data_IF_633776422121
#
_entry.id   IF_633776422121
#
_cell.length_a   1.000
_cell.length_b   1.000
_cell.length_c   1.000
_cell.angle_alpha   90.00
_cell.angle_beta   90.00
_cell.angle_gamma   90.00
#
_symmetry.space_group_name_H-M   'P 1'
#
loop_
_entity.id
_entity.type
_entity.pdbx_description
1 polymer ?
#
# COMPACT_ATOMS: atom_id res chain seq x y z
N UNK A 1 17.47 10.43 9.54
CA UNK A 1 16.48 9.62 10.08
C UNK A 1 15.38 9.66 9.96
N UNK A 2 14.18 8.57 9.23
CA UNK A 2 13.39 8.26 8.31
C UNK A 2 12.02 7.71 8.92
N UNK A 3 11.27 8.15 8.22
CA UNK A 3 9.50 7.52 8.49
C UNK A 3 9.43 6.89 7.78
N UNK A 4 9.04 5.78 8.29
CA UNK A 4 8.31 4.67 7.22
C UNK A 4 6.72 4.73 6.82
N UNK A 5 6.47 5.02 5.62
CA UNK A 5 4.62 5.11 5.28
C UNK A 5 4.54 3.83 3.80
N UNK A 6 2.95 4.05 3.95
CA UNK A 6 2.48 2.96 3.23
C UNK A 6 2.73 1.53 3.60
N UNK A 7 2.90 1.38 4.55
CA UNK A 7 3.90 0.03 4.66
C UNK A 7 2.14 -0.99 5.53
N UNK A 8 2.55 -2.09 4.35
CA UNK A 8 1.18 -3.20 4.08
C UNK A 8 0.15 -2.15 3.55
N UNK A 9 0.06 -1.34 3.08
CA UNK A 9 -0.98 -0.88 2.00
C UNK A 9 -0.70 -0.68 0.91
N UNK A 10 -1.31 0.27 -0.25
CA UNK A 10 -1.25 0.03 -1.18
C UNK A 10 -1.97 2.01 -2.22
N UNK A 11 -1.28 2.58 -1.18
CA UNK A 11 -1.56 4.05 -2.06
C UNK A 11 -0.33 4.17 -3.04
N UNK A 12 -0.92 5.21 -3.60
CA UNK A 12 0.57 5.25 -5.23
C UNK A 12 1.12 6.64 -4.51
N UNK A 13 2.40 6.56 -5.41
CA UNK A 13 2.61 7.49 -5.85
C UNK A 13 2.48 8.56 -6.91
N UNK A 14 2.14 10.18 -6.80
CA UNK A 14 2.57 10.62 -7.42
C UNK A 14 1.56 10.55 -8.42
N UNK A 15 0.29 10.58 -8.21
CA UNK A 15 -0.76 9.70 -8.96
C UNK A 15 -1.26 11.34 -9.66
N UNK A 16 -2.37 11.17 -10.86
CA UNK A 16 -2.35 12.41 -11.56
C UNK A 16 -4.00 12.69 -11.24
N UNK A 17 -4.75 11.69 -10.81
CA UNK A 17 -6.26 11.58 -10.41
C UNK A 17 -6.01 10.44 -9.14
N UNK A 18 -6.81 11.30 -8.07
CA UNK A 18 -7.15 10.56 -6.65
C UNK A 18 -7.89 9.89 -6.85
N UNK A 19 -8.13 8.51 -6.19
CA UNK A 19 -9.01 7.55 -6.48
C UNK A 19 -10.09 7.83 -5.82
N UNK A 20 -11.15 7.36 -5.77
CA UNK A 20 -12.67 8.16 -5.90
C UNK A 20 -12.87 7.53 -3.96
N UNK A 21 -12.24 6.42 -3.71
CA UNK A 21 -12.12 6.37 -1.88
C UNK A 21 -11.42 6.59 -1.17
N UNK A 22 -10.42 8.00 -2.02
CA UNK A 22 -9.58 8.99 -0.76
C UNK A 22 -10.42 10.00 -0.35
N UNK A 23 -11.32 10.31 -1.42
CA UNK A 23 -12.25 11.74 -0.94
C UNK A 23 -12.89 12.09 0.47
N UNK A 24 -12.83 13.03 1.28
CA UNK A 24 -12.20 14.29 0.97
C UNK A 24 -10.81 14.56 0.90
N UNK A 25 -9.65 13.96 1.23
CA UNK A 25 -8.83 13.89 1.33
C UNK A 25 -7.85 14.88 0.46
N UNK A 26 -6.64 15.77 0.99
CA UNK A 26 -6.18 16.78 -0.07
C UNK A 26 -4.96 15.75 -0.34
N UNK A 27 -4.86 14.67 0.62
CA UNK A 27 -3.09 14.01 0.24
C UNK A 27 -3.52 12.41 0.36
N UNK A 28 -4.07 12.47 -1.41
CA UNK A 28 -4.97 11.33 -1.34
C UNK A 28 -3.52 10.18 -2.04
N UNK A 29 -2.15 10.17 -1.90
CA UNK A 29 -1.32 10.19 -2.61
C UNK A 29 -0.39 10.41 -1.41
N UNK A 30 0.87 8.88 -1.78
CA UNK A 30 2.11 9.70 -0.66
C UNK A 30 3.07 10.33 -0.93
N UNK A 31 3.00 10.99 -2.23
CA UNK A 31 3.69 12.02 -2.43
C UNK A 31 3.62 13.21 -1.76
N UNK A 32 2.22 13.26 -1.98
CA UNK A 32 1.36 14.52 -1.04
C UNK A 32 1.48 14.59 0.38
N UNK A 33 0.68 13.19 1.20
CA UNK A 33 1.14 13.37 1.75
C UNK A 33 2.38 13.41 2.78
N UNK A 34 3.45 13.31 1.66
CA UNK A 34 5.33 13.03 2.24
C UNK A 34 5.21 14.95 2.32
N UNK A 35 4.87 15.80 0.97
CA UNK A 35 5.07 17.01 1.11
C UNK A 35 4.33 17.84 1.67
N UNK A 36 3.33 17.24 2.55
CA UNK A 36 2.49 18.33 3.43
C UNK A 36 3.00 17.70 5.20
N UNK A 37 3.55 16.51 5.43
CA UNK A 37 3.71 16.30 6.42
C UNK A 37 5.54 16.79 6.83
N UNK A 38 6.73 16.85 5.90
CA UNK A 38 7.59 17.01 5.90
C UNK A 38 8.21 18.77 6.69
N UNK A 39 7.28 19.38 6.09
CA UNK A 39 8.00 20.85 6.94
C UNK A 39 7.30 20.85 8.68
N UNK A 40 6.08 20.21 8.55
CA UNK A 40 5.66 20.09 10.14
C UNK A 40 6.31 19.35 11.11
N UNK A 41 7.27 18.80 10.48
CA UNK A 41 8.04 17.59 11.03
C UNK A 41 9.56 18.72 11.13
N UNK A 42 10.27 18.93 10.47
CA UNK A 42 11.03 19.85 10.28
C UNK A 42 10.93 20.96 11.39
N UNK A 43 9.48 21.55 11.58
CA UNK A 43 9.39 22.68 12.49
C UNK A 43 9.75 21.91 13.80
N UNK A 44 9.05 21.01 13.96
CA UNK A 44 9.33 20.28 15.62
C UNK A 44 10.30 19.83 15.85
N UNK A 45 11.74 20.19 14.88
CA UNK A 45 13.02 19.87 15.43
C UNK A 45 13.21 18.11 14.92
N UNK A 46 12.18 17.67 14.11
CA UNK A 46 12.69 16.21 13.36
C UNK A 46 12.73 16.61 11.88
N UNK A 47 13.88 16.34 11.44
CA UNK A 47 13.73 16.83 10.22
C UNK A 47 13.88 15.27 9.55
N UNK A 48 12.86 14.38 9.17
CA UNK A 48 12.53 13.48 9.03
C UNK A 48 12.26 13.28 7.51
N UNK A 49 13.01 12.55 6.53
CA UNK A 49 12.89 11.67 4.92
C UNK A 49 12.26 10.69 5.47
N UNK A 50 11.79 9.99 4.22
CA UNK A 50 10.73 9.27 4.32
C UNK A 50 11.47 7.88 3.37
N UNK A 51 10.90 6.63 4.07
CA UNK A 51 10.73 5.34 3.02
C UNK A 51 9.42 5.00 2.97
N UNK A 52 9.25 4.83 1.68
CA UNK A 52 7.87 3.87 0.90
C UNK A 52 7.84 3.37 0.70
N UNK A 53 6.67 2.17 1.61
CA UNK A 53 6.57 1.08 0.51
C UNK A 53 5.27 0.94 -0.65
N UNK A 54 6.06 0.56 -1.57
CA UNK A 54 5.29 0.41 -2.68
C UNK A 54 5.14 -0.75 -3.56
N UNK A 55 5.21 -2.00 -2.22
CA UNK A 55 5.59 -3.20 -2.67
C UNK A 55 4.21 -3.81 -3.77
N UNK A 56 3.08 -3.39 -2.89
CA UNK A 56 1.12 -3.76 -3.97
C UNK A 56 0.67 -2.51 -4.71
N UNK A 57 1.15 -1.00 -4.46
CA UNK A 57 0.91 -0.29 -5.35
C UNK A 57 1.50 -0.04 -6.92
N UNK A 58 1.44 -0.90 -7.59
CA UNK A 58 1.12 -0.99 -8.96
C UNK A 58 -0.19 -0.32 -9.75
N UNK A 59 -0.96 -0.56 -9.52
CA UNK A 59 -2.66 -0.47 -9.90
C UNK A 59 -3.10 0.23 -9.17
N UNK A 60 -3.31 1.37 -9.97
CA UNK A 60 -4.23 2.43 -9.03
C UNK A 60 -5.15 2.82 -9.86
N UNK A 61 -6.48 3.41 -9.73
CA UNK A 61 -6.80 2.91 -8.35
C UNK A 61 -6.91 1.25 -8.17
N UNK A 62 -6.83 1.06 -6.75
CA UNK A 62 -7.23 -0.20 -6.41
C UNK A 62 -8.52 -0.64 -6.26
N UNK A 63 -8.49 -1.69 -6.08
CA UNK A 63 -10.22 -2.87 -5.93
C UNK A 63 -10.68 -2.16 -4.51
N UNK A 64 -10.39 -0.78 -3.93
CA UNK A 64 -10.80 -0.61 -3.02
C UNK A 64 -12.44 0.23 -2.76
N UNK A 65 -13.45 -0.27 -2.00
CA UNK A 65 -14.41 0.34 -1.96
C UNK A 65 -14.61 1.58 -0.82
N UNK A 66 -13.50 1.15 0.53
CA UNK A 66 -13.73 2.52 1.29
C UNK A 66 -11.97 2.75 1.45
N UNK A 67 -11.27 3.61 1.78
CA UNK A 67 -9.72 3.61 1.84
C UNK A 67 -8.97 2.72 3.10
N UNK A 68 -9.66 2.84 3.75
CA UNK A 68 -9.83 2.05 4.97
C UNK A 68 -10.01 0.32 4.94
N UNK A 69 -10.17 -0.22 4.26
CA UNK A 69 -10.12 -1.62 3.11
C UNK A 69 -8.50 -1.65 3.17
N UNK A 70 -7.78 -2.51 3.72
CA UNK A 70 -6.72 -2.98 4.23
C UNK A 70 -6.60 -4.70 3.57
N UNK A 71 -7.53 -5.56 3.43
CA UNK A 71 -6.52 -7.25 3.55
C UNK A 71 -7.41 -7.62 2.68
N UNK A 72 -5.69 -7.95 1.56
CA UNK A 72 -5.78 -9.02 0.39
C UNK A 72 -6.72 -8.24 -0.61
N UNK A 73 -6.40 -6.75 -0.82
CA UNK A 73 -6.82 -6.05 -1.74
C UNK A 73 -7.36 -6.05 -3.16
N UNK A 74 -8.28 -6.22 -3.80
CA UNK A 74 -8.48 -6.69 -5.07
C UNK A 74 -7.68 -5.61 -6.09
N UNK A 75 -7.66 -5.98 -7.27
CA UNK A 75 -7.22 -4.32 -8.08
C UNK A 75 -5.78 -4.28 -7.52
N UNK A 76 -5.08 -5.08 -6.93
CA UNK A 76 -3.71 -4.56 -6.97
C UNK A 76 -2.75 -5.47 -7.21
N UNK A 77 -1.52 -4.70 -7.67
CA UNK A 77 -0.36 -5.19 -8.31
C UNK A 77 0.91 -5.17 -7.87
N UNK A 78 1.95 -5.42 -8.31
CA UNK A 78 2.99 -5.03 -7.84
C UNK A 78 3.86 -3.84 -8.28
N UNK A 79 4.56 -2.70 -7.36
CA UNK A 79 4.61 -1.54 -7.93
C UNK A 79 5.83 -1.23 -8.14
N UNK A 80 6.71 0.01 -8.35
CA UNK A 80 7.52 0.05 -8.37
C UNK A 80 8.95 -0.57 -7.56
N UNK A 81 9.97 -1.09 -8.21
CA UNK A 81 11.23 -1.71 -7.91
C UNK A 81 11.70 -1.19 -6.47
N UNK A 82 12.56 -1.99 -5.59
CA UNK A 82 12.83 -0.85 -4.67
C UNK A 82 13.92 -0.34 -4.91
N UNK A 83 14.37 0.96 -4.88
CA UNK A 83 15.37 1.87 -5.32
C UNK A 83 15.87 2.96 -4.21
N UNK A 84 16.49 3.38 -4.25
CA UNK A 84 17.68 4.71 -3.36
C UNK A 84 17.86 5.54 -4.17
N UNK A 85 17.70 5.56 -5.91
CA UNK A 85 17.98 6.28 -6.38
C UNK A 85 16.07 7.03 -7.57
N UNK A 86 15.46 7.84 -6.27
CA UNK A 86 14.17 8.57 -5.90
C UNK A 86 14.50 9.80 -6.99
N UNK A 87 15.33 10.86 -6.98
CA UNK A 87 15.43 11.59 -7.09
C UNK A 87 14.69 13.10 -6.64
N UNK A 88 14.01 12.90 -5.22
CA UNK A 88 13.29 13.72 -4.11
C UNK A 88 14.28 13.73 -3.16
N UNK A 89 14.47 14.95 -2.56
CA UNK A 89 14.44 15.68 -1.63
C UNK A 89 14.67 14.73 -0.18
N UNK A 90 13.67 14.70 0.18
CA UNK A 90 12.68 14.14 1.16
C UNK A 90 11.99 13.06 0.86
N UNK A 91 12.74 11.92 0.42
CA UNK A 91 12.60 10.74 -0.34
C UNK A 91 13.89 9.91 -0.21
N UNK A 92 13.91 9.14 1.09
CA UNK A 92 15.57 8.03 0.92
C UNK A 92 15.49 7.14 0.04
N UNK A 93 14.25 6.37 0.08
CA UNK A 93 14.07 5.01 -0.72
C UNK A 93 12.34 4.90 -0.89
N UNK A 94 12.21 3.94 -2.40
CA UNK A 94 11.26 3.08 -2.45
C UNK A 94 11.28 1.92 -1.82
N UNK A 95 10.62 1.16 -1.12
CA UNK A 95 11.12 -0.12 -0.30
C UNK A 95 9.91 -0.60 -0.92
N UNK A 96 10.01 -2.47 -0.86
CA UNK A 96 8.51 -3.54 -0.20
C UNK A 96 9.07 -4.02 0.92
N UNK A 97 7.64 -3.13 1.71
CA UNK A 97 8.03 -3.67 3.15
C UNK A 97 7.21 -5.06 3.49
N UNK A 98 5.90 -4.99 2.59
CA UNK A 98 4.90 -6.28 2.89
C UNK A 98 5.45 -6.70 1.65
N UNK A 99 5.73 -8.08 1.89
CA UNK A 99 6.00 -9.26 0.54
C UNK A 99 4.79 -9.34 -0.07
N UNK A 100 4.34 -9.35 -1.34
CA UNK A 100 3.16 -10.11 -2.28
C UNK A 100 3.26 -10.95 -2.28
N UNK A 101 1.85 -11.75 -2.00
CA UNK A 101 1.80 -12.76 -1.88
C UNK A 101 1.34 -13.14 -0.35
N UNK A 102 2.27 -12.88 0.73
CA UNK A 102 1.69 -13.44 1.79
C UNK A 102 0.32 -12.54 2.32
N UNK A 103 -0.47 -13.71 2.67
CA UNK A 103 -2.16 -13.07 3.35
C UNK A 103 -2.05 -11.92 4.29
N UNK A 104 -2.57 -11.08 4.30
CA UNK A 104 -3.11 -10.26 5.27
C UNK A 104 -3.75 -10.59 6.24
N UNK A 105 -4.95 -11.71 6.02
CA UNK A 105 -5.68 -12.51 7.07
C UNK A 105 -6.00 -13.08 6.26
N UNK A 106 -6.88 -14.31 7.22
CA UNK A 106 -7.78 -14.94 6.96
C UNK A 106 -9.26 -14.26 6.66
N UNK A 107 -10.26 -15.06 5.62
CA UNK A 107 -11.63 -15.21 5.02
C UNK A 107 -12.34 -15.79 5.49
N UNK A 108 -11.80 -16.96 6.55
CA UNK A 108 -12.84 -17.83 7.08
C UNK A 108 -13.41 -17.31 8.39
N UNK A 109 -14.57 -17.02 8.60
CA UNK A 109 -15.47 -16.71 9.41
C UNK A 109 -15.72 -17.56 10.83
N UNK A 110 -14.71 -18.23 10.73
CA UNK A 110 -15.20 -19.32 11.74
C UNK A 110 -13.24 -19.56 12.45
N UNK A 111 -12.71 -18.91 12.27
CA UNK A 111 -10.87 -18.82 12.29
C UNK A 111 -10.94 -17.77 13.46
N UNK A 112 -10.12 -18.26 14.58
CA UNK A 112 -9.57 -17.58 15.28
C UNK A 112 -9.31 -16.41 15.66
N UNK A 113 -8.62 -16.11 14.09
CA UNK A 113 -8.14 -14.63 13.96
C UNK A 113 -9.02 -13.88 12.77
N UNK A 114 -9.79 -14.59 12.85
CA UNK A 114 -10.70 -13.29 11.27
C UNK A 114 -10.90 -12.27 11.75
N UNK A 115 -10.70 -11.09 10.34
CA UNK A 115 -11.15 -10.18 10.73
C UNK A 115 -12.05 -9.56 9.62
N UNK A 116 -12.75 -9.20 9.99
CA UNK A 116 -13.93 -8.58 9.08
C UNK A 116 -13.64 -7.99 7.78
N UNK A 117 -12.47 -7.37 7.78
CA UNK A 117 -11.86 -6.57 6.88
C UNK A 117 -11.43 -7.66 6.05
N UNK A 118 -11.28 -8.70 5.38
CA UNK A 118 -10.49 -10.01 5.34
C UNK A 118 -11.69 -10.74 4.16
N UNK A 119 -13.02 -10.37 4.51
CA UNK A 119 -14.00 -10.80 3.61
C UNK A 119 -15.11 -9.35 3.03
N UNK A 120 -14.56 -8.37 3.46
CA UNK A 120 -15.08 -7.04 2.82
C UNK A 120 -15.48 -7.44 0.85
N UNK A 121 -15.96 -6.64 0.89
CA UNK A 121 -15.78 -6.69 -0.79
C UNK A 121 -15.00 -6.67 -1.87
N UNK A 122 -14.13 -5.48 -1.22
CA UNK A 122 -12.89 -4.99 -1.54
C UNK A 122 -11.58 -6.36 -1.43
N UNK A 123 -11.56 -7.24 -0.60
CA UNK A 123 -10.58 -8.52 -0.34
C UNK A 123 -10.91 -9.54 -1.62
N UNK A 124 -9.83 -10.29 -2.18
CA UNK A 124 -9.67 -11.67 -2.33
C UNK A 124 -10.25 -12.51 -1.85
N UNK A 125 -10.84 -13.18 -1.68
CA UNK A 125 -11.46 -14.71 -0.70
C UNK A 125 -11.41 -15.74 -1.83
N UNK A 126 -11.33 -16.85 -1.35
CA UNK A 126 -11.06 -17.09 -0.38
C UNK A 126 -9.60 -17.20 0.36
N UNK A 127 -9.20 -16.52 1.20
CA UNK A 127 -8.09 -15.84 2.02
C UNK A 127 -7.46 -16.93 3.25
N UNK A 128 -6.11 -17.35 3.36
CA UNK A 128 -5.22 -18.00 4.56
C UNK A 128 -5.85 -17.00 5.37
N UNK A 129 -4.73 -17.98 6.25
CA UNK A 129 -4.09 -17.02 7.27
C UNK A 129 -3.17 -16.03 7.61
N UNK A 130 -3.53 -14.59 8.10
CA UNK A 130 -1.99 -13.78 8.06
C UNK A 130 -0.69 -14.50 7.83
N UNK A 131 -0.08 -14.39 6.87
CA UNK A 131 1.26 -14.30 6.61
C UNK A 131 1.97 -15.56 6.03
N UNK A 132 0.57 -16.39 5.47
CA UNK A 132 0.28 -17.64 5.20
C UNK A 132 0.80 -17.13 3.39
N UNK A 133 1.14 -18.13 2.72
CA UNK A 133 1.31 -17.89 0.97
C UNK A 133 -0.34 -17.78 0.69
N UNK A 134 -0.11 -17.01 -0.30
CA UNK A 134 -1.58 -16.89 -1.25
C UNK A 134 -1.48 -16.64 -2.50
N UNK A 135 -1.65 -17.87 -3.41
CA UNK A 135 -0.90 -18.36 -4.41
C UNK A 135 -2.09 -17.05 -5.04
N UNK A 136 -3.80 -17.30 -5.61
CA UNK A 136 -4.28 -16.18 -5.96
C UNK A 136 -4.15 -14.41 -6.09
N UNK A 137 -3.90 -14.16 -4.65
CA UNK A 137 -2.96 -13.24 -4.90
C UNK A 137 -1.78 -12.85 -5.34
N UNK A 138 -1.00 -13.44 -4.77
CA UNK A 138 0.39 -13.20 -5.62
C UNK A 138 0.35 -13.32 -7.22
N UNK A 139 -0.59 -14.20 -7.85
CA UNK A 139 -1.00 -14.14 -9.08
C UNK A 139 -1.55 -12.83 -9.76
N UNK A 140 -2.83 -12.27 -9.02
CA UNK A 140 -3.12 -10.81 -9.28
C UNK A 140 -2.04 -9.69 -9.01
N UNK A 141 -1.14 -9.42 -8.43
CA UNK A 141 -0.43 -8.74 -7.86
C UNK A 141 0.75 -8.70 -9.36
N UNK A 142 1.25 -9.95 -9.94
CA UNK A 142 1.63 -10.08 -11.04
C UNK A 142 1.34 -9.80 -12.22
N UNK A 143 0.13 -9.70 -12.62
CA UNK A 143 -0.51 -9.34 -13.47
C UNK A 143 -1.01 -7.95 -14.24
N UNK A 144 -1.08 -7.61 -12.92
CA UNK A 144 -1.07 -5.58 -12.64
C UNK A 144 0.12 -5.31 -12.39
N UNK A 145 1.26 -5.87 -12.30
CA UNK A 145 2.34 -5.43 -11.89
C UNK A 145 2.54 -3.66 -12.78
N UNK A 146 3.41 -3.05 -12.40
CA UNK A 146 3.33 -2.12 -12.55
C UNK A 146 4.31 -1.70 -12.16
N UNK A 147 6.15 -1.38 -13.00
CA UNK A 147 6.21 -1.87 -14.35
C UNK A 147 6.28 -2.85 -14.38
N UNK A 148 5.68 -3.86 -15.22
CA UNK A 148 5.63 -5.41 -15.36
C UNK A 148 6.54 -5.64 -14.99
N UNK A 149 6.68 -6.86 -15.04
CA UNK A 149 8.29 -8.04 -14.99
C UNK A 149 8.51 -8.44 -16.27
#
# INVERSE_FOLDING_TARGET
MSVFSNVSNFNGWNLTTAPPYTAPSENWDESKFHAALAPHLREAGFPANFIVDQGRSGKQPTGRETWGDWCNIKDTGFGPRPTVQTGIETLDAVVWVKPGGQADGTSDTTAVRYDEKCSSNSSVVPAPEAGSWFQEYFVQLLENANPPF
#
